data_IF_383544839291
#
_entry.id   IF_383544839291
#
_cell.length_a   1.000
_cell.length_b   1.000
_cell.length_c   1.000
_cell.angle_alpha   90.00
_cell.angle_beta   90.00
_cell.angle_gamma   90.00
#
_symmetry.space_group_name_H-M   'P 1'
#
loop_
_entity.id
_entity.type
_entity.pdbx_description
1 polymer ?
#
# COMPACT_ATOMS: atom_id res chain seq x y z
N UNK A 1 -6.57 -49.34 -2.00
CA UNK A 1 -7.67 -48.98 -2.20
C UNK A 1 -8.81 -48.04 -1.30
N UNK A 2 -7.94 -47.06 -1.65
CA UNK A 2 -9.22 -45.73 -1.41
C UNK A 2 -9.11 -44.46 -2.31
N UNK A 3 -9.73 -44.27 -3.38
CA UNK A 3 -9.47 -44.06 -4.40
C UNK A 3 -10.64 -42.05 -3.78
N UNK A 4 -9.92 -40.79 -3.73
CA UNK A 4 -10.38 -39.98 -3.57
C UNK A 4 -10.61 -38.86 -4.49
N UNK A 5 -11.34 -38.73 -5.14
CA UNK A 5 -11.67 -37.99 -6.98
C UNK A 5 -12.48 -37.07 -6.03
N UNK A 6 -12.05 -35.59 -6.12
CA UNK A 6 -12.84 -34.98 -5.71
C UNK A 6 -12.19 -33.44 -7.11
N UNK A 7 -13.33 -33.07 -7.91
CA UNK A 7 -13.46 -32.26 -8.96
C UNK A 7 -13.23 -30.75 -8.42
N UNK A 8 -11.98 -30.24 -9.21
CA UNK A 8 -11.72 -28.97 -10.16
C UNK A 8 -12.90 -27.91 -9.94
N UNK A 9 -12.69 -26.93 -8.88
CA UNK A 9 -11.72 -25.63 -10.12
C UNK A 9 -11.14 -24.47 -10.39
N UNK A 10 -9.91 -24.32 -10.90
CA UNK A 10 -9.46 -23.10 -11.33
C UNK A 10 -8.99 -22.36 -10.22
N UNK A 11 -8.17 -21.97 -9.65
CA UNK A 11 -7.25 -20.91 -9.06
C UNK A 11 -6.06 -20.28 -10.07
N UNK A 12 -6.62 -19.65 -10.65
CA UNK A 12 -6.14 -18.58 -11.34
C UNK A 12 -4.53 -18.01 -10.58
N UNK A 13 -3.53 -18.98 -11.25
CA UNK A 13 -2.16 -18.12 -10.87
C UNK A 13 -2.41 -16.54 -11.52
N UNK A 14 -3.12 -15.46 -10.87
CA UNK A 14 -2.49 -14.40 -10.84
C UNK A 14 -0.86 -14.03 -10.63
N UNK A 15 -0.29 -14.27 -11.67
CA UNK A 15 1.06 -13.85 -11.86
C UNK A 15 1.30 -12.52 -11.87
N UNK A 16 0.97 -11.50 -10.90
CA UNK A 16 1.04 -10.27 -10.71
C UNK A 16 3.04 -10.30 -11.13
N UNK A 17 3.09 -10.20 -11.92
CA UNK A 17 4.73 -10.12 -12.51
C UNK A 17 4.41 -8.49 -13.11
N UNK A 18 4.89 -7.69 -11.91
CA UNK A 18 5.36 -6.45 -11.25
C UNK A 18 6.05 -5.91 -12.67
N UNK A 19 6.32 -5.61 -13.75
CA UNK A 19 6.81 -4.69 -15.02
C UNK A 19 6.92 -3.56 -14.57
N UNK A 20 8.20 -3.48 -13.29
CA UNK A 20 8.28 -2.09 -13.12
C UNK A 20 8.96 -1.14 -14.66
N UNK A 21 7.76 -0.60 -15.35
CA UNK A 21 8.18 -0.05 -16.33
C UNK A 21 8.42 2.12 -15.69
N UNK A 22 9.69 2.00 -15.54
CA UNK A 22 10.26 3.17 -15.49
C UNK A 22 9.66 4.70 -16.46
N UNK A 23 8.67 5.07 -16.06
CA UNK A 23 8.13 6.40 -16.71
C UNK A 23 9.25 7.62 -16.33
N UNK A 24 10.24 7.80 -17.02
CA UNK A 24 11.05 8.78 -16.84
C UNK A 24 10.13 9.59 -17.91
N UNK A 25 9.27 10.67 -17.33
CA UNK A 25 9.26 11.76 -18.15
C UNK A 25 8.63 12.98 -17.08
N UNK A 26 9.54 14.45 -16.66
CA UNK A 26 9.31 15.94 -16.11
C UNK A 26 8.31 15.77 -16.00
N UNK A 27 8.54 16.45 -14.48
CA UNK A 27 8.06 17.87 -13.80
C UNK A 27 9.14 18.55 -12.95
N UNK A 28 10.25 19.45 -13.94
CA UNK A 28 10.52 20.63 -13.38
C UNK A 28 9.28 21.32 -12.26
N UNK A 29 9.86 20.80 -10.82
CA UNK A 29 9.57 21.93 -10.58
C UNK A 29 10.36 22.18 -9.04
N UNK A 30 11.01 22.84 -8.35
CA UNK A 30 11.45 23.15 -6.98
C UNK A 30 10.78 23.08 -5.84
N UNK A 31 10.91 21.91 -5.20
CA UNK A 31 10.22 21.85 -3.84
C UNK A 31 10.35 20.24 -3.64
N UNK A 32 11.43 20.31 -3.71
CA UNK A 32 12.36 18.95 -2.57
C UNK A 32 12.29 18.98 -0.80
N UNK A 33 10.92 19.12 -0.89
CA UNK A 33 10.33 18.60 0.46
C UNK A 33 10.76 17.30 0.84
N UNK A 34 11.85 17.17 1.87
CA UNK A 34 12.22 15.70 2.07
C UNK A 34 10.42 14.35 2.06
N UNK A 35 9.80 15.20 2.10
CA UNK A 35 8.22 14.62 1.95
C UNK A 35 7.79 13.69 0.59
N UNK A 36 8.49 13.99 -0.38
CA UNK A 36 8.57 12.85 -1.27
C UNK A 36 8.32 11.56 -1.18
N UNK A 37 9.13 10.69 -0.37
CA UNK A 37 8.81 9.61 0.09
C UNK A 37 7.41 9.03 0.78
N UNK A 38 7.55 9.96 1.30
CA UNK A 38 6.43 9.94 2.45
C UNK A 38 4.76 9.71 1.69
N UNK A 39 4.48 11.25 0.77
CA UNK A 39 4.08 11.15 -0.37
C UNK A 39 3.65 10.23 -1.16
N UNK A 40 4.41 9.51 -1.58
CA UNK A 40 4.47 8.12 -2.58
C UNK A 40 3.87 7.05 -1.70
N UNK A 41 4.38 6.55 -0.58
CA UNK A 41 3.82 5.87 0.36
C UNK A 41 2.23 5.59 0.63
N UNK A 42 1.70 7.26 1.22
CA UNK A 42 0.28 7.56 1.09
C UNK A 42 -0.59 7.48 -0.12
N UNK A 43 0.34 7.76 -1.18
CA UNK A 43 -0.56 7.28 -2.93
C UNK A 43 -0.44 5.98 -2.45
N UNK A 44 0.38 4.90 -2.47
CA UNK A 44 0.40 3.49 -2.21
C UNK A 44 -0.76 2.97 -1.71
N UNK A 45 -1.12 3.24 -0.34
CA UNK A 45 -2.01 2.84 0.55
C UNK A 45 -2.86 3.72 0.05
N UNK A 46 -3.60 4.88 -0.43
CA UNK A 46 -4.63 5.29 -0.64
C UNK A 46 -5.36 4.41 -2.24
N UNK A 47 -4.86 3.78 -2.73
CA UNK A 47 -4.42 3.06 -4.11
C UNK A 47 -4.82 1.57 -3.39
N UNK A 48 -4.27 1.55 -2.36
CA UNK A 48 -4.59 0.38 -1.79
C UNK A 48 -6.32 0.22 -1.21
N UNK A 49 -6.18 1.03 -0.38
CA UNK A 49 -7.82 1.56 0.20
C UNK A 49 -8.99 1.43 -0.71
N UNK A 50 -8.70 1.70 -1.59
CA UNK A 50 -9.27 1.64 -3.08
C UNK A 50 -9.69 0.33 -3.91
N UNK A 51 -8.75 -0.31 -3.76
CA UNK A 51 -9.12 -1.49 -4.56
C UNK A 51 -9.24 -2.60 -3.77
N UNK A 52 -8.70 -2.45 -2.22
CA UNK A 52 -8.72 -3.76 -1.59
C UNK A 52 -10.28 -3.84 -1.10
N UNK A 53 -10.77 -4.87 -0.95
CA UNK A 53 -12.32 -5.25 -0.40
C UNK A 53 -11.98 -5.05 1.64
N UNK A 54 -11.87 -4.17 2.31
CA UNK A 54 -11.75 -4.01 3.92
C UNK A 54 -12.86 -3.54 4.63
N UNK A 55 -13.02 -3.79 5.52
CA UNK A 55 -14.16 -3.60 5.93
C UNK A 55 -13.85 -2.04 6.53
N UNK A 56 -15.17 -1.11 7.01
CA UNK A 56 -15.24 0.32 7.17
C UNK A 56 -14.37 0.38 8.38
N UNK A 57 -14.29 -0.51 9.70
CA UNK A 57 -13.49 -0.12 10.45
C UNK A 57 -12.19 -0.46 10.25
N UNK A 58 -11.68 -0.99 9.62
CA UNK A 58 -10.30 -1.21 9.27
C UNK A 58 -9.76 -0.23 8.13
N UNK A 59 -10.56 0.12 7.20
CA UNK A 59 -10.58 1.61 6.29
C UNK A 59 -10.39 2.56 6.99
N UNK A 60 -10.98 3.19 8.14
CA UNK A 60 -10.81 4.16 9.52
C UNK A 60 -9.28 3.71 9.85
N UNK A 61 -8.87 2.78 10.50
CA UNK A 61 -7.91 2.72 11.05
C UNK A 61 -6.75 2.62 10.29
N UNK A 62 -6.67 2.17 8.86
CA UNK A 62 -5.67 2.47 8.13
C UNK A 62 -5.36 3.95 7.50
N UNK A 63 -6.49 4.83 7.73
CA UNK A 63 -6.65 6.45 7.47
C UNK A 63 -6.06 6.87 8.73
N UNK A 64 -6.27 6.51 9.70
CA UNK A 64 -5.70 7.22 11.18
C UNK A 64 -4.04 6.88 11.39
N UNK A 65 -3.69 5.75 10.73
CA UNK A 65 -2.55 5.10 11.00
C UNK A 65 -1.41 6.17 9.66
N UNK A 66 -1.97 6.60 8.45
CA UNK A 66 -1.45 7.51 7.46
C UNK A 66 -1.68 8.34 7.97
N UNK A 67 -2.78 9.29 8.58
CA UNK A 67 -2.23 10.59 9.34
C UNK A 67 -1.39 10.79 10.31
N UNK A 68 -1.03 9.54 11.47
CA UNK A 68 0.30 10.00 12.19
C UNK A 68 1.24 9.24 11.59
N UNK A 69 1.70 8.62 10.10
CA UNK A 69 2.54 8.74 9.51
C UNK A 69 3.10 10.15 8.86
N UNK A 70 1.96 11.18 8.18
CA UNK A 70 2.52 12.05 7.73
C UNK A 70 2.47 13.29 8.69
N UNK A 71 2.15 13.05 10.08
CA UNK A 71 2.44 14.08 11.31
C UNK A 71 3.99 13.67 11.24
N UNK A 72 5.05 12.47 11.34
CA UNK A 72 6.14 12.01 11.39
C UNK A 72 7.00 12.51 10.15
N UNK A 73 6.10 12.17 9.34
CA UNK A 73 7.25 12.90 8.23
C UNK A 73 7.07 14.47 7.95
N UNK A 74 6.23 15.12 8.09
CA UNK A 74 6.31 16.46 8.63
C UNK A 74 7.51 17.40 9.47
N UNK A 75 7.86 15.99 10.30
CA UNK A 75 8.73 16.36 11.58
C UNK A 75 9.71 15.69 11.21
N UNK A 76 10.15 15.37 10.03
CA UNK A 76 11.27 14.38 9.26
C UNK A 76 11.73 13.18 9.80
N UNK A 77 10.64 13.12 10.49
CA UNK A 77 11.01 11.05 11.33
C UNK A 77 10.50 10.34 10.21
N UNK A 78 11.25 10.54 9.24
CA UNK A 78 10.89 9.28 7.93
C UNK A 78 10.71 8.02 8.74
N UNK A 79 11.50 7.29 9.86
CA UNK A 79 11.43 5.88 10.18
C UNK A 79 10.10 6.29 10.76
N UNK A 80 9.63 6.30 11.79
CA UNK A 80 8.91 6.54 12.53
C UNK A 80 7.20 6.79 11.62
N UNK A 81 7.37 7.23 10.54
CA UNK A 81 6.46 7.38 9.76
C UNK A 81 6.14 6.15 8.50
N UNK A 82 7.08 5.60 8.50
CA UNK A 82 7.69 3.99 8.02
C UNK A 82 6.95 3.20 8.32
N UNK A 83 6.63 3.04 9.89
CA UNK A 83 6.41 2.05 10.44
C UNK A 83 4.54 2.28 10.54
N UNK A 84 4.43 3.87 10.81
CA UNK A 84 2.61 3.53 11.07
C UNK A 84 2.34 3.41 9.46
N UNK A 85 2.90 3.97 8.00
CA UNK A 85 2.45 3.29 6.56
C UNK A 85 2.64 2.01 6.66
N UNK A 86 3.61 0.95 7.05
CA UNK A 86 3.65 -0.83 6.82
C UNK A 86 2.52 -1.05 7.72
N UNK A 87 2.40 -0.62 8.83
CA UNK A 87 0.92 -0.87 9.31
C UNK A 87 -0.47 -0.67 9.12
N UNK A 88 -0.56 0.67 8.08
CA UNK A 88 -1.52 0.63 6.90
C UNK A 88 -2.02 -0.20 6.00
N UNK A 89 -0.45 -0.57 5.72
CA UNK A 89 -0.51 -1.67 4.53
C UNK A 89 -0.95 -2.99 5.07
N UNK A 90 -0.48 -3.11 6.41
CA UNK A 90 -1.51 -4.55 6.70
C UNK A 90 -2.61 -4.27 6.82
N UNK A 91 -2.98 -3.43 7.28
CA UNK A 91 -5.05 -3.32 7.29
C UNK A 91 -5.47 -4.02 5.71
N UNK A 92 -4.76 -3.75 5.15
CA UNK A 92 -5.74 -3.54 3.46
C UNK A 92 -5.20 -5.14 3.22
N UNK A 93 -4.42 -5.94 3.80
CA UNK A 93 -4.04 -7.11 3.09
C UNK A 93 -4.49 -8.31 4.45
N UNK A 94 -5.69 -7.90 5.34
CA UNK A 94 -5.72 -8.90 6.39
C UNK A 94 -7.00 -9.08 6.35
#
# INVERSE_FOLDING_TARGET
MKTFALVVPSLISITFALSFTAFAANTATTGSGNSAPCAKMVESINNGLKTSAISAADRKRASALVAEGLKRCKADDYSGANSYFIDALKMLHK
#
